data_IF_764158764642
#
_entry.id   IF_764158764642
#
_cell.length_a   1.000
_cell.length_b   1.000
_cell.length_c   1.000
_cell.angle_alpha   90.00
_cell.angle_beta   90.00
_cell.angle_gamma   90.00
#
_symmetry.space_group_name_H-M   'P 1'
#
loop_
_entity.id
_entity.type
_entity.pdbx_description
1 polymer ?
#
# COMPACT_ATOMS: atom_id res chain seq x y z
N UNK A 1 7.56 17.45 4.73
CA UNK A 1 6.68 16.64 5.61
C UNK A 1 6.43 15.14 5.00
N UNK A 2 6.52 14.25 5.63
CA UNK A 2 6.53 12.46 5.03
C UNK A 2 4.75 12.43 4.66
N UNK A 3 4.56 11.88 3.34
CA UNK A 3 3.03 11.41 3.34
C UNK A 3 3.12 9.92 3.30
N UNK A 4 2.24 9.70 3.81
CA UNK A 4 1.88 8.42 4.74
C UNK A 4 0.52 7.70 3.12
N UNK A 5 0.72 6.57 3.21
CA UNK A 5 -0.48 6.08 2.49
C UNK A 5 -0.88 4.27 3.14
N UNK A 6 -2.27 4.59 3.95
CA UNK A 6 -3.03 3.49 4.73
C UNK A 6 -3.67 2.72 3.80
N UNK A 7 -4.02 1.17 3.71
CA UNK A 7 -4.65 0.93 2.61
C UNK A 7 -4.45 -0.39 3.37
N UNK A 8 -6.23 -1.43 3.18
CA UNK A 8 -6.98 -2.28 3.43
C UNK A 8 -7.20 -2.83 2.25
N UNK A 9 -6.89 -4.28 2.39
CA UNK A 9 -7.21 -5.25 1.01
C UNK A 9 -8.49 -6.27 1.70
N UNK A 10 -9.46 -6.40 0.46
CA UNK A 10 -10.38 -7.43 0.42
C UNK A 10 -9.47 -8.27 -0.80
N UNK A 11 -9.11 -9.82 -0.11
CA UNK A 11 -8.43 -10.60 -1.10
C UNK A 11 -9.21 -11.57 -1.46
N UNK A 12 -9.94 -11.84 -2.66
CA UNK A 12 -10.57 -12.84 -3.41
C UNK A 12 -9.66 -13.62 -4.34
N UNK A 13 -8.48 -13.49 -4.82
CA UNK A 13 -7.68 -13.94 -5.33
C UNK A 13 -6.01 -14.23 -5.16
N UNK A 14 -5.82 -15.37 -4.05
CA UNK A 14 -4.45 -15.07 -2.96
C UNK A 14 -3.55 -15.23 -4.56
N UNK A 15 -3.50 -16.27 -5.35
CA UNK A 15 -2.50 -16.39 -6.46
C UNK A 15 -2.37 -15.11 -7.04
N UNK A 16 -3.24 -14.09 -7.58
CA UNK A 16 -2.85 -13.46 -8.41
C UNK A 16 -2.27 -11.82 -7.54
N UNK A 17 -2.63 -11.82 -6.09
CA UNK A 17 -2.47 -11.38 -5.12
C UNK A 17 -0.68 -11.67 -4.38
N UNK A 18 -0.33 -12.80 -4.51
CA UNK A 18 0.90 -12.97 -4.73
C UNK A 18 1.43 -12.53 -5.67
N UNK A 19 1.28 -12.49 -6.67
CA UNK A 19 1.95 -12.62 -7.87
C UNK A 19 1.93 -10.70 -7.69
N UNK A 20 1.15 -10.21 -7.50
CA UNK A 20 1.25 -8.34 -7.72
C UNK A 20 2.49 -8.44 -6.01
N UNK A 21 2.31 -8.68 -5.58
CA UNK A 21 3.75 -8.59 -3.84
C UNK A 21 4.90 -8.92 -4.94
N UNK A 22 4.59 -10.24 -5.64
CA UNK A 22 6.33 -10.34 -5.83
C UNK A 22 6.44 -8.73 -7.09
N UNK A 23 6.01 -8.79 -7.66
CA UNK A 23 6.60 -7.68 -9.04
C UNK A 23 6.18 -6.33 -8.27
N UNK A 24 5.61 -6.12 -7.22
CA UNK A 24 5.80 -5.04 -6.60
C UNK A 24 6.64 -4.27 -5.70
N UNK A 25 6.97 -5.55 -5.33
CA UNK A 25 7.69 -5.46 -3.58
C UNK A 25 9.35 -4.75 -4.40
N UNK A 26 9.99 -5.41 -5.37
CA UNK A 26 11.20 -4.63 -6.10
C UNK A 26 11.12 -3.24 -6.74
N UNK A 27 9.93 -3.07 -6.72
CA UNK A 27 9.64 -1.46 -7.40
C UNK A 27 9.64 -0.49 -6.58
N UNK A 28 9.21 -0.78 -4.99
CA UNK A 28 8.95 -0.45 -3.52
C UNK A 28 10.29 -0.40 -3.17
N UNK A 29 11.16 -1.13 -3.71
CA UNK A 29 12.47 -1.00 -3.06
C UNK A 29 13.20 -0.01 -3.53
N UNK A 30 13.24 -0.14 -4.87
CA UNK A 30 13.55 0.68 -6.26
C UNK A 30 13.58 2.22 -5.92
N UNK A 31 12.51 2.50 -5.31
CA UNK A 31 11.50 3.41 -5.88
C UNK A 31 11.76 3.77 -4.18
N UNK A 32 12.41 3.58 -3.38
CA UNK A 32 13.09 3.98 -1.92
C UNK A 32 11.72 4.47 -0.67
N UNK A 33 10.48 3.76 -1.02
CA UNK A 33 9.42 3.47 -0.58
C UNK A 33 9.28 2.82 0.89
N UNK A 34 8.83 3.62 1.99
CA UNK A 34 8.54 2.51 3.42
C UNK A 34 8.25 1.64 4.05
N UNK A 35 8.41 0.49 4.06
CA UNK A 35 6.85 -0.54 4.14
C UNK A 35 6.56 -0.32 5.13
N UNK A 36 6.18 0.25 6.52
CA UNK A 36 6.11 0.56 7.91
C UNK A 36 5.15 -0.92 8.42
N UNK A 37 4.35 -1.04 7.71
CA UNK A 37 3.39 -2.37 7.99
C UNK A 37 3.05 -3.25 6.87
N UNK A 38 3.01 -4.65 6.69
CA UNK A 38 2.32 -5.30 5.81
C UNK A 38 1.69 -6.57 7.01
N UNK A 39 0.57 -7.06 7.18
CA UNK A 39 0.08 -7.25 7.78
C UNK A 39 -1.08 -8.17 7.46
N UNK A 40 -1.08 -9.42 7.28
CA UNK A 40 -1.84 -10.43 6.59
C UNK A 40 -2.87 -11.15 7.21
N UNK A 41 -3.18 -10.55 8.60
CA UNK A 41 -3.83 -11.21 9.92
C UNK A 41 -4.18 -9.84 11.07
N UNK A 42 -4.70 -8.45 10.07
CA UNK A 42 -4.88 -7.52 11.29
C UNK A 42 -6.30 -7.80 11.63
N UNK A 43 -6.17 -7.57 13.32
CA UNK A 43 -7.17 -7.27 14.45
C UNK A 43 -8.17 -6.02 14.38
N UNK A 44 -9.25 -6.13 13.21
CA UNK A 44 -10.13 -5.14 13.06
C UNK A 44 -10.90 -4.70 14.88
N UNK A 45 -10.58 -3.49 15.14
CA UNK A 45 -11.22 -2.69 16.16
C UNK A 45 -12.46 -2.16 15.87
N UNK A 46 -13.06 -2.51 14.85
CA UNK A 46 -14.55 -1.50 14.15
C UNK A 46 -14.69 -2.74 12.87
N UNK A 47 -16.19 -2.81 12.82
CA UNK A 47 -16.94 -3.64 11.53
C UNK A 47 -16.19 -3.20 10.47
N UNK A 48 -16.53 -2.06 10.40
CA UNK A 48 -16.00 -1.13 9.31
C UNK A 48 -14.28 -1.29 8.70
N UNK A 49 -13.57 -1.88 9.81
CA UNK A 49 -12.05 -2.38 9.34
C UNK A 49 -12.07 -3.55 9.20
N UNK A 50 -12.79 -4.29 9.11
CA UNK A 50 -12.47 -6.00 8.30
C UNK A 50 -11.94 -5.90 7.13
N UNK A 51 -10.71 -6.67 7.01
CA UNK A 51 -9.67 -6.91 5.81
C UNK A 51 -8.93 -7.91 5.69
N UNK A 52 -8.67 -8.20 4.95
CA UNK A 52 -7.51 -9.60 4.94
C UNK A 52 -6.29 -9.13 4.86
N UNK A 53 -5.97 -8.01 4.64
CA UNK A 53 -5.00 -7.54 4.74
C UNK A 53 -4.50 -5.47 5.11
N UNK A 54 -3.96 -5.23 5.71
CA UNK A 54 -3.87 -4.08 5.73
C UNK A 54 -2.11 -2.95 5.68
N UNK A 55 -1.75 -2.84 4.58
CA UNK A 55 -0.50 -1.96 4.65
C UNK A 55 -0.36 -0.65 5.09
N UNK A 56 0.90 0.00 5.76
CA UNK A 56 1.29 1.33 6.04
C UNK A 56 2.49 1.73 5.64
N UNK A 57 2.43 2.62 4.44
CA UNK A 57 3.69 3.03 3.61
C UNK A 57 3.96 4.19 3.75
N UNK A 58 5.11 5.10 3.40
CA UNK A 58 5.76 6.50 3.85
C UNK A 58 6.57 6.80 2.64
N UNK A 59 6.03 7.70 2.24
CA UNK A 59 6.83 8.33 1.05
C UNK A 59 7.74 9.52 1.64
N UNK A 60 8.35 10.09 0.75
CA UNK A 60 9.38 11.39 1.60
C UNK A 60 8.77 12.43 1.16
N UNK A 61 8.07 12.76 0.34
CA UNK A 61 7.03 13.62 0.40
C UNK A 61 5.37 13.98 -0.26
N UNK A 62 4.92 14.36 -1.05
CA UNK A 62 3.86 14.11 -2.18
C UNK A 62 4.20 14.05 -3.04
N UNK A 63 5.41 14.61 -3.62
CA UNK A 63 5.63 14.17 -5.06
C UNK A 63 6.32 13.12 -5.29
N UNK A 64 7.02 12.41 -3.94
CA UNK A 64 7.48 11.23 -4.48
C UNK A 64 6.52 10.00 -4.62
N UNK A 65 5.28 10.36 -3.69
CA UNK A 65 3.93 9.85 -3.51
C UNK A 65 3.36 9.64 -4.90
N UNK A 66 3.65 11.08 -5.78
CA UNK A 66 2.46 11.03 -7.01
C UNK A 66 3.31 10.69 -8.00
N UNK A 67 5.01 10.61 -8.28
CA UNK A 67 5.79 9.69 -8.66
C UNK A 67 6.02 8.41 -9.10
N UNK A 68 5.54 8.18 -7.42
CA UNK A 68 5.84 6.59 -7.59
C UNK A 68 4.61 5.90 -8.04
N UNK A 69 3.44 6.30 -7.97
CA UNK A 69 2.29 6.01 -8.99
C UNK A 69 2.13 6.08 -9.99
N UNK A 70 2.55 6.94 -10.91
CA UNK A 70 3.04 7.36 -12.12
C UNK A 70 3.93 6.65 -12.57
N UNK A 71 4.68 5.66 -11.81
CA UNK A 71 5.36 4.54 -12.67
C UNK A 71 4.91 3.42 -13.80
N UNK A 72 5.10 3.19 -14.68
CA UNK A 72 4.38 2.42 -15.94
C UNK A 72 4.38 0.89 -15.32
N UNK A 73 5.72 0.43 -14.53
CA UNK A 73 5.78 -0.68 -14.29
C UNK A 73 4.93 -1.16 -12.45
N UNK A 74 4.97 -0.05 -11.85
CA UNK A 74 3.86 -0.14 -10.95
C UNK A 74 2.63 -0.43 -11.54
N UNK A 75 2.31 0.64 -12.79
CA UNK A 75 0.99 0.93 -12.62
C UNK A 75 0.49 -0.82 -13.19
N UNK A 76 1.55 -1.44 -14.52
CA UNK A 76 1.19 -2.80 -14.53
C UNK A 76 0.64 -3.71 -13.75
N UNK A 77 1.56 -3.72 -12.49
CA UNK A 77 1.15 -4.30 -11.23
C UNK A 77 0.28 -4.18 -10.30
N UNK A 78 -0.06 -3.04 -10.53
CA UNK A 78 -1.11 -2.72 -9.70
C UNK A 78 -2.85 -3.46 -10.88
N UNK A 79 -2.67 -3.65 -12.05
CA UNK A 79 -3.71 -4.37 -12.76
C UNK A 79 -3.91 -5.51 -12.10
N UNK A 80 -2.90 -6.47 -11.82
CA UNK A 80 -2.56 -7.94 -11.07
C UNK A 80 -3.59 -7.80 -9.81
N UNK A 81 -3.43 -6.64 -8.86
CA UNK A 81 -3.53 -6.46 -7.92
C UNK A 81 -5.43 -5.74 -7.93
N UNK A 82 -5.30 -5.07 -8.70
CA UNK A 82 -6.93 -4.77 -8.73
C UNK A 82 -8.18 -5.76 -9.39
N UNK A 83 -7.21 -6.90 -9.91
CA UNK A 83 -8.01 -7.86 -10.20
C UNK A 83 -8.05 -8.80 -9.01
N UNK A 84 -7.11 -8.64 -8.43
CA UNK A 84 -7.42 -9.86 -7.36
C UNK A 84 -7.90 -9.41 -6.63
N UNK A 85 -8.26 -8.24 -5.96
CA UNK A 85 -8.61 -8.06 -4.36
C UNK A 85 -9.49 -6.80 -4.69
N UNK A 86 -9.78 -5.94 -3.64
CA UNK A 86 -10.84 -4.91 -3.35
C UNK A 86 -10.13 -4.05 -2.31
N UNK A 87 -9.42 -2.18 -2.63
CA UNK A 87 -8.69 -1.86 -2.20
C UNK A 87 -9.52 -1.10 -1.12
N UNK A 88 -9.46 -0.30 0.05
CA UNK A 88 -9.75 1.60 0.58
C UNK A 88 -8.50 1.27 1.12
N UNK A 89 -8.28 2.82 0.46
CA UNK A 89 -7.15 3.60 0.89
C UNK A 89 -7.08 4.73 1.08
N UNK A 90 -6.32 5.53 2.07
CA UNK A 90 -6.22 7.07 1.67
C UNK A 90 -4.23 7.30 2.52
N UNK A 91 -4.62 8.83 1.52
CA UNK A 91 -3.32 9.19 1.90
C UNK A 91 -3.07 10.63 2.78
N UNK A 92 -1.96 10.56 3.42
CA UNK A 92 -2.67 11.79 4.64
C UNK A 92 -0.84 12.01 4.82
N UNK A 93 -0.81 13.36 5.35
CA UNK A 93 0.83 13.37 6.46
C UNK A 93 0.76 13.44 7.73
N UNK A 94 2.12 12.77 7.55
CA UNK A 94 2.79 12.48 8.64
C UNK A 94 2.58 13.71 10.20
N UNK A 95 2.65 13.40 11.42
CA UNK A 95 2.22 14.23 12.40
C UNK A 95 3.34 13.92 13.05
N UNK A 96 4.04 15.62 12.98
CA UNK A 96 5.53 15.47 13.65
C UNK A 96 5.08 16.36 15.07
N UNK A 97 5.84 15.38 15.78
CA UNK A 97 5.29 15.76 17.41
C UNK A 97 6.09 16.85 17.74
N UNK A 98 5.55 17.65 18.49
CA UNK A 98 6.43 18.92 18.96
C UNK A 98 7.15 18.24 19.71
N UNK A 99 8.26 18.91 20.20
CA UNK A 99 9.74 18.53 20.99
C UNK A 99 9.56 19.20 22.82
#
# INVERSE_FOLDING_TARGET
>A
MSTLVFAKFVINDHLGYSRYVELATPIFMREKVIIHASDKEPQALSTDMQADKVVLLEFRDHSHFEHFFSQVDYIEAAKIREAASTISATVFERFEMPK
#
